data_IF_455628127350
#
_entry.id   IF_455628127350
#
_cell.length_a   1.000
_cell.length_b   1.000
_cell.length_c   1.000
_cell.angle_alpha   90.00
_cell.angle_beta   90.00
_cell.angle_gamma   90.00
#
_symmetry.space_group_name_H-M   'P 1'
#
loop_
_entity.id
_entity.type
_entity.pdbx_description
1 polymer ?
#
# COMPACT_ATOMS: atom_id res chain seq x y z
N UNK A 1 -21.39 12.97 5.33
CA UNK A 1 -20.29 13.39 4.45
C UNK A 1 -20.69 13.93 2.96
N UNK A 2 -20.35 14.70 2.40
CA UNK A 2 -20.71 15.40 1.06
C UNK A 2 -19.48 15.25 0.27
N UNK A 3 -20.35 15.45 -1.27
CA UNK A 3 -19.32 15.37 -2.10
C UNK A 3 -18.20 16.82 -2.29
N UNK A 4 -18.50 18.08 -1.19
CA UNK A 4 -17.43 18.54 -1.06
C UNK A 4 -16.35 18.06 -0.40
N UNK A 5 -17.05 17.57 0.70
CA UNK A 5 -15.79 17.14 1.80
C UNK A 5 -14.75 16.10 0.96
N UNK A 6 -15.52 15.24 -0.06
CA UNK A 6 -14.44 14.33 -1.03
C UNK A 6 -13.60 15.26 -1.32
N UNK A 7 -13.78 16.12 -2.27
CA UNK A 7 -13.11 16.93 -2.82
C UNK A 7 -11.81 17.65 -2.37
N UNK A 8 -12.22 18.77 -0.57
CA UNK A 8 -11.24 18.59 -0.33
C UNK A 8 -10.30 17.84 0.29
N UNK A 9 -10.55 16.25 0.61
CA UNK A 9 -9.55 15.02 0.59
C UNK A 9 -8.40 14.88 -0.24
N UNK A 10 -9.60 15.17 -1.29
CA UNK A 10 -8.72 14.77 -2.95
C UNK A 10 -7.84 16.06 -2.73
N UNK A 11 -8.01 17.37 -2.86
CA UNK A 11 -7.02 18.11 -3.01
C UNK A 11 -6.12 18.01 -1.61
N UNK A 12 -6.19 17.62 -0.87
CA UNK A 12 -5.44 17.52 0.57
C UNK A 12 -4.45 16.21 -0.30
N UNK A 13 -4.78 15.34 -0.29
CA UNK A 13 -3.99 14.27 -0.87
C UNK A 13 -3.19 14.34 -1.90
N UNK A 14 -3.62 14.87 -2.58
CA UNK A 14 -2.96 15.59 -3.78
C UNK A 14 -1.70 16.54 -3.68
N UNK A 15 -2.02 17.10 -2.81
CA UNK A 15 -1.00 18.38 -2.59
C UNK A 15 0.07 17.46 -1.31
N UNK A 16 -0.30 16.31 -0.45
CA UNK A 16 0.83 15.79 0.22
C UNK A 16 1.58 14.50 -0.66
N UNK A 17 0.89 13.97 -1.25
CA UNK A 17 1.84 13.26 -2.44
C UNK A 17 2.54 13.53 -3.15
N UNK A 18 2.50 14.97 -3.54
CA UNK A 18 3.22 15.89 -4.39
C UNK A 18 4.62 16.52 -3.57
N UNK A 19 4.26 16.47 -2.74
CA UNK A 19 5.48 17.18 -1.83
C UNK A 19 5.89 15.99 -0.88
N UNK A 20 5.30 14.99 -0.89
CA UNK A 20 6.16 13.33 -0.52
C UNK A 20 6.98 13.31 -1.53
N UNK A 21 6.73 13.05 -2.61
CA UNK A 21 7.28 12.95 -4.33
C UNK A 21 8.57 13.71 -4.31
N UNK A 22 8.23 15.03 -3.93
CA UNK A 22 8.96 16.17 -4.34
C UNK A 22 10.38 16.29 -2.99
N UNK A 23 10.05 16.36 -1.97
CA UNK A 23 10.69 16.55 -0.79
C UNK A 23 11.39 15.51 0.06
N UNK A 24 10.56 14.36 0.27
CA UNK A 24 11.13 13.20 0.71
C UNK A 24 11.71 13.74 1.95
N UNK A 25 10.99 13.79 3.23
CA UNK A 25 11.34 14.11 3.94
C UNK A 25 9.66 13.01 5.14
N UNK A 26 10.50 13.23 6.14
CA UNK A 26 10.24 12.90 7.22
C UNK A 26 8.47 13.27 7.63
N UNK A 27 8.60 14.79 7.90
CA UNK A 27 7.28 15.65 8.17
C UNK A 27 6.10 15.21 6.80
N UNK A 28 6.56 15.38 5.13
CA UNK A 28 5.67 15.10 4.31
C UNK A 28 5.74 13.82 4.05
N UNK A 29 5.93 12.45 4.64
CA UNK A 29 5.90 10.90 4.98
C UNK A 29 4.51 10.72 5.92
N UNK A 30 4.90 11.79 7.15
CA UNK A 30 4.12 11.76 8.16
C UNK A 30 2.37 12.57 7.46
N UNK A 31 2.61 13.35 6.76
CA UNK A 31 1.32 14.38 6.26
C UNK A 31 0.10 13.64 5.43
N UNK A 32 1.28 12.65 4.34
CA UNK A 32 0.89 11.39 3.31
C UNK A 32 0.11 10.28 4.22
N UNK A 33 0.81 10.01 4.98
CA UNK A 33 0.31 8.99 6.05
C UNK A 33 -1.44 9.34 6.50
N UNK A 34 -0.88 10.35 7.19
CA UNK A 34 -2.55 10.98 7.66
C UNK A 34 -3.34 10.97 6.61
N UNK A 35 -3.05 11.96 5.18
CA UNK A 35 -4.01 12.05 4.55
C UNK A 35 -4.62 10.88 4.07
N UNK A 36 -3.81 9.69 4.04
CA UNK A 36 -4.15 7.96 3.63
C UNK A 36 -5.32 7.92 4.23
N UNK A 37 -4.85 7.84 6.06
CA UNK A 37 -6.04 7.12 6.96
C UNK A 37 -7.17 8.07 6.28
N UNK A 38 -6.99 9.32 6.52
CA UNK A 38 -8.36 9.82 6.37
C UNK A 38 -9.36 9.39 5.25
N UNK A 39 -8.83 8.93 4.23
CA UNK A 39 -9.53 8.04 3.16
C UNK A 39 -9.99 6.47 2.93
N UNK A 40 -9.27 5.99 4.22
CA UNK A 40 -9.54 4.54 5.14
C UNK A 40 -10.72 4.91 6.03
N UNK A 41 -10.77 5.93 6.67
CA UNK A 41 -12.02 6.11 7.22
C UNK A 41 -13.18 6.98 6.70
N UNK A 42 -12.59 7.01 5.05
CA UNK A 42 -14.17 7.59 4.17
C UNK A 42 -14.45 6.64 3.08
N UNK A 43 -13.90 5.09 3.43
CA UNK A 43 -14.07 3.94 2.67
C UNK A 43 -15.46 3.68 2.26
N UNK A 44 -16.11 3.74 2.75
CA UNK A 44 -17.91 3.40 2.78
C UNK A 44 -18.27 4.52 1.80
N UNK A 45 -18.03 6.10 1.96
CA UNK A 45 -18.59 6.75 1.74
C UNK A 45 -18.20 7.01 -0.10
N UNK A 46 -17.20 7.06 0.00
CA UNK A 46 -16.85 6.51 -1.57
C UNK A 46 -17.31 5.38 -2.35
N UNK A 47 -17.54 3.99 -1.80
CA UNK A 47 -18.40 3.15 -2.23
C UNK A 47 -19.45 3.75 -2.50
N UNK A 48 -20.45 4.06 -1.53
CA UNK A 48 -21.38 4.75 -1.67
C UNK A 48 -21.71 5.96 -3.01
N UNK A 49 -20.73 6.76 -2.95
CA UNK A 49 -20.98 7.92 -4.38
C UNK A 49 -20.64 6.95 -5.53
N UNK A 50 -19.37 6.25 -5.80
CA UNK A 50 -19.48 5.38 -6.57
C UNK A 50 -20.68 4.47 -7.15
N UNK A 51 -21.30 3.96 -6.30
CA UNK A 51 -22.68 3.17 -6.11
C UNK A 51 -23.80 4.26 -7.21
N UNK A 52 -24.12 4.97 -6.95
CA UNK A 52 -24.75 6.48 -6.89
C UNK A 52 -24.77 6.74 -8.18
N UNK A 53 -23.06 7.08 -8.69
CA UNK A 53 -23.01 7.34 -9.88
C UNK A 53 -22.82 5.92 -10.99
N UNK A 54 -23.05 5.16 -10.86
CA UNK A 54 -22.67 3.94 -11.49
C UNK A 54 -21.84 3.22 -11.91
N UNK A 55 -20.52 3.81 -11.22
CA UNK A 55 -19.28 3.77 -11.94
C UNK A 55 -18.40 2.97 -11.06
N UNK A 56 -17.71 2.26 -11.85
CA UNK A 56 -16.40 1.46 -11.14
C UNK A 56 -14.85 2.19 -11.12
N UNK A 57 -14.39 2.21 -10.39
CA UNK A 57 -13.08 2.84 -10.42
C UNK A 57 -12.27 1.80 -10.62
N UNK A 58 -12.48 0.66 -11.07
CA UNK A 58 -10.86 -0.38 -11.38
C UNK A 58 -9.79 -0.02 -10.76
N UNK A 59 -9.71 0.17 -9.09
CA UNK A 59 -8.30 -0.02 -8.77
C UNK A 59 -8.22 -1.17 -9.09
N UNK A 60 -6.30 -0.98 -9.28
CA UNK A 60 -5.26 -2.11 -9.74
C UNK A 60 -5.07 -3.05 -8.55
N UNK A 61 -5.89 -4.25 -8.39
CA UNK A 61 -4.70 -5.18 -7.55
C UNK A 61 -3.80 -5.90 -8.32
N UNK A 62 -2.16 -6.30 -7.64
CA UNK A 62 -1.47 -6.02 -7.47
C UNK A 62 -0.83 -7.95 -7.51
N UNK A 63 -0.79 -8.27 -8.43
CA UNK A 63 -0.29 -9.74 -8.80
C UNK A 63 1.28 -9.83 -9.31
N UNK A 64 1.80 -10.96 -7.93
CA UNK A 64 3.16 -11.50 -7.84
C UNK A 64 3.55 -12.38 -9.65
N UNK A 65 4.37 -12.55 -10.38
CA UNK A 65 3.96 -13.58 -11.15
C UNK A 65 3.63 -14.84 -10.90
N UNK A 66 3.01 -15.96 -11.50
CA UNK A 66 2.83 -17.12 -10.81
C UNK A 66 4.25 -17.73 -10.82
N UNK A 67 5.41 -18.16 -12.02
CA UNK A 67 7.23 -18.53 -11.31
C UNK A 67 7.70 -17.53 -10.86
N UNK A 68 7.64 -16.23 -10.24
CA UNK A 68 8.11 -16.09 -9.22
C UNK A 68 7.80 -16.66 -7.87
N UNK A 69 6.40 -17.05 -7.86
CA UNK A 69 5.66 -17.51 -6.65
C UNK A 69 5.99 -19.16 -6.17
N UNK A 70 6.39 -19.47 -7.08
CA UNK A 70 6.77 -21.01 -7.27
C UNK A 70 8.67 -21.33 -7.21
N UNK A 71 9.63 -19.90 -7.40
CA UNK A 71 10.65 -20.64 -7.37
C UNK A 71 10.96 -19.77 -5.82
N UNK A 72 10.02 -19.54 -5.19
CA UNK A 72 10.17 -18.44 -3.49
C UNK A 72 8.92 -19.61 -2.57
N UNK A 73 8.22 -20.54 -3.65
CA UNK A 73 7.61 -21.79 -2.88
C UNK A 73 8.28 -21.86 -1.55
N UNK A 74 7.39 -21.99 -0.54
CA UNK A 74 8.43 -22.86 0.93
C UNK A 74 9.18 -21.79 1.55
N UNK A 75 9.98 -20.50 1.02
CA UNK A 75 11.24 -19.85 1.30
C UNK A 75 10.29 -18.20 2.47
N UNK A 76 10.92 -18.35 3.57
CA UNK A 76 10.05 -17.04 4.46
C UNK A 76 11.10 -15.90 3.58
N UNK A 77 9.70 -15.09 3.42
CA UNK A 77 9.81 -13.58 2.29
C UNK A 77 9.04 -12.69 3.17
N UNK A 78 9.62 -11.57 2.55
CA UNK A 78 8.60 -10.49 2.85
C UNK A 78 8.63 -9.43 1.46
N UNK A 79 7.85 -9.30 0.96
CA UNK A 79 7.40 -9.01 -0.65
C UNK A 79 6.52 -8.00 -0.01
N UNK A 80 6.91 -6.67 -1.03
CA UNK A 80 6.24 -5.44 -1.26
C UNK A 80 6.26 -5.46 -3.16
N UNK A 81 4.83 -5.66 -3.59
CA UNK A 81 4.61 -5.29 -5.04
C UNK A 81 5.08 -4.28 -5.78
N UNK A 82 4.87 -3.37 -5.23
CA UNK A 82 5.22 -2.02 -5.72
C UNK A 82 4.76 -2.29 -7.77
N UNK A 83 3.76 -2.49 -7.59
CA UNK A 83 3.38 -2.53 -9.59
C UNK A 83 3.58 -1.38 -10.31
N UNK A 84 3.53 -0.06 -9.59
CA UNK A 84 3.36 0.93 -10.99
C UNK A 84 5.14 1.23 -11.18
N UNK A 85 5.59 0.67 -9.54
CA UNK A 85 6.91 1.62 -9.63
C UNK A 85 6.61 3.01 -9.16
N UNK A 86 7.38 3.20 -7.78
CA UNK A 86 7.92 4.40 -7.51
C UNK A 86 8.89 5.32 -8.13
N UNK A 87 8.69 6.50 -8.56
CA UNK A 87 9.67 7.28 -9.18
C UNK A 87 10.79 8.00 -8.40
N UNK A 88 11.85 7.62 -7.97
CA UNK A 88 12.92 8.15 -7.14
C UNK A 88 14.11 8.65 -8.26
N UNK A 89 14.43 9.76 -7.87
CA UNK A 89 15.56 10.19 -8.89
C UNK A 89 17.11 8.88 -8.72
N UNK A 90 16.55 9.10 -10.37
CA UNK A 90 17.45 8.25 -10.96
C UNK A 90 17.06 6.53 -10.96
N UNK A 91 16.17 6.16 -10.02
CA UNK A 91 15.90 5.12 -9.75
C UNK A 91 14.13 4.73 -9.80
N UNK A 92 14.04 3.51 -10.54
CA UNK A 92 12.14 3.25 -10.44
C UNK A 92 12.12 1.63 -9.66
N UNK A 93 11.44 2.04 -8.31
CA UNK A 93 11.48 0.78 -7.70
C UNK A 93 10.04 0.04 -7.95
N UNK A 94 10.61 -1.54 -8.18
CA UNK A 94 8.67 -2.31 -8.05
C UNK A 94 9.83 -3.86 -7.68
N UNK A 95 8.32 -3.95 -7.31
CA UNK A 95 8.55 -5.55 -6.78
C UNK A 95 9.63 -6.05 -5.67
N UNK A 96 9.75 -5.15 -4.63
CA UNK A 96 10.93 -5.16 -3.77
C UNK A 96 10.28 -7.01 -3.02
N UNK A 97 11.83 -7.73 -3.21
CA UNK A 97 10.94 -8.81 -2.21
C UNK A 97 12.72 -9.14 -1.14
N UNK A 98 12.48 -9.74 -0.06
CA UNK A 98 13.53 -10.03 0.56
C UNK A 98 13.08 -11.77 1.02
N UNK A 99 14.35 -12.49 0.81
CA UNK A 99 14.10 -14.10 0.72
C UNK A 99 15.45 -14.30 2.08
N UNK A 100 14.64 -15.44 3.18
CA UNK A 100 15.82 -15.58 4.00
C UNK A 100 16.65 -16.61 3.26
N UNK A 101 17.11 -17.06 2.10
CA UNK A 101 18.25 -17.60 1.75
C UNK A 101 18.76 -17.52 0.35
N UNK A 102 19.86 -17.82 0.18
CA UNK A 102 20.56 -17.65 -1.08
C UNK A 102 19.45 -17.88 -2.38
N UNK A 103 19.54 -17.33 -3.44
CA UNK A 103 19.00 -18.07 -4.81
C UNK A 103 19.88 -18.74 -5.63
N UNK A 104 19.46 -19.54 -6.18
CA UNK A 104 20.65 -20.47 -7.28
C UNK A 104 20.75 -18.93 -8.50
N UNK A 105 21.49 -19.11 -9.57
CA UNK A 105 21.79 -18.73 -10.52
C UNK A 105 20.02 -19.07 -11.65
N UNK A 106 19.71 -20.39 -11.53
CA UNK A 106 18.63 -20.58 -12.89
C UNK A 106 17.51 -19.91 -11.75
N UNK A 107 17.14 -19.74 -10.44
CA UNK A 107 15.97 -18.90 -9.79
C UNK A 107 16.12 -17.36 -9.86
N UNK A 108 17.37 -17.10 -10.31
CA UNK A 108 17.41 -15.70 -10.36
C UNK A 108 17.15 -15.25 -12.07
N UNK A 109 17.47 -16.23 -13.07
CA UNK A 109 17.10 -15.89 -14.35
C UNK A 109 15.43 -15.98 -14.41
N UNK A 110 15.27 -17.09 -13.59
CA UNK A 110 13.66 -17.46 -14.05
C UNK A 110 12.72 -16.12 -12.63
N UNK A 111 13.34 -15.64 -11.97
CA UNK A 111 12.59 -14.28 -11.36
C UNK A 111 12.65 -12.89 -12.56
N UNK A 112 14.05 -12.68 -12.80
CA UNK A 112 14.53 -11.62 -13.58
C UNK A 112 13.12 -11.88 -14.74
N UNK A 113 13.22 -12.83 -15.77
CA UNK A 113 12.47 -13.44 -17.01
C UNK A 113 10.74 -13.15 -16.70
N UNK A 114 10.69 -13.57 -15.53
CA UNK A 114 8.87 -13.49 -15.07
C UNK A 114 8.33 -12.07 -14.99
N UNK A 115 9.32 -10.69 -14.60
CA UNK A 115 9.22 -9.46 -14.70
C UNK A 115 8.78 -8.99 -13.40
N UNK A 116 8.52 -8.07 -13.19
CA UNK A 116 7.89 -7.17 -11.71
C UNK A 116 6.44 -7.56 -11.78
N UNK A 117 6.09 -7.36 -10.59
CA UNK A 117 4.15 -7.31 -10.30
C UNK A 117 3.81 -6.61 -11.24
N UNK A 118 2.41 -6.54 -11.30
CA UNK A 118 1.63 -5.98 -12.42
C UNK A 118 0.07 -6.34 -12.03
N UNK A 119 -0.41 -4.68 -12.00
CA UNK A 119 -1.31 -4.51 -11.35
C UNK A 119 -2.35 -4.59 -12.91
N UNK A 120 -3.72 -5.49 -12.26
CA UNK A 120 -4.68 -5.51 -12.77
C UNK A 120 -5.67 -4.82 -12.38
N UNK A 121 -6.56 -3.73 -13.26
CA UNK A 121 -7.92 -3.37 -12.99
C UNK A 121 -9.02 -4.20 -12.86
N UNK A 122 -9.38 -4.09 -10.95
CA UNK A 122 -10.34 -4.93 -10.73
C UNK A 122 -11.71 -4.17 -10.21
N UNK A 123 -12.72 -5.04 -10.63
CA UNK A 123 -14.27 -4.74 -9.77
C UNK A 123 -14.35 -4.30 -8.81
N UNK A 124 -13.37 -4.30 -7.82
CA UNK A 124 -13.43 -4.54 -6.45
C UNK A 124 -14.06 -3.13 -5.85
N UNK A 125 -14.63 -2.72 -4.94
CA UNK A 125 -15.07 -1.58 -4.31
C UNK A 125 -13.95 -1.01 -3.48
N UNK A 126 -13.93 0.41 -3.20
CA UNK A 126 -12.80 0.90 -2.71
C UNK A 126 -12.46 0.05 -1.29
N UNK A 127 -13.51 0.13 -0.70
CA UNK A 127 -13.58 -0.88 0.71
C UNK A 127 -12.64 -2.09 0.44
N UNK A 128 -12.96 -2.89 -0.33
CA UNK A 128 -13.11 -4.14 -0.96
C UNK A 128 -11.42 -4.26 -1.63
N UNK A 129 -10.81 -3.27 -2.12
CA UNK A 129 -9.70 -2.96 -2.78
C UNK A 129 -8.51 -2.40 -1.66
N UNK A 130 -9.09 -1.63 -0.32
CA UNK A 130 -8.46 -2.10 0.70
C UNK A 130 -7.95 -2.79 1.73
N UNK A 131 -9.27 -4.31 1.41
CA UNK A 131 -8.74 -5.01 2.69
C UNK A 131 -7.95 -5.96 1.73
N UNK A 132 -7.36 -5.92 0.14
CA UNK A 132 -6.91 -6.52 -0.30
C UNK A 132 -5.26 -6.48 0.43
N UNK A 133 -4.80 -7.47 0.62
CA UNK A 133 -3.47 -8.13 0.81
C UNK A 133 -2.48 -7.14 0.00
N UNK A 134 -1.23 -6.05 0.35
CA UNK A 134 -0.32 -5.11 -0.40
C UNK A 134 1.14 -5.53 0.29
N UNK A 135 1.41 -6.25 1.30
CA UNK A 135 2.31 -6.62 2.19
C UNK A 135 2.79 -8.09 2.86
N UNK A 136 3.51 -9.04 2.30
CA UNK A 136 3.68 -10.27 2.57
C UNK A 136 4.85 -10.34 3.59
N UNK A 137 4.33 -10.78 4.59
CA UNK A 137 5.59 -11.49 5.65
C UNK A 137 5.13 -13.01 6.73
N UNK A 138 6.29 -13.30 6.79
CA UNK A 138 5.98 -14.46 7.01
C UNK A 138 5.23 -14.66 8.32
N UNK A 139 4.58 -15.97 8.52
CA UNK A 139 3.72 -16.35 9.72
C UNK A 139 4.33 -17.27 10.78
N UNK A 140 3.39 -17.03 11.91
CA UNK A 140 3.80 -17.93 12.86
C UNK A 140 3.38 -19.58 12.66
N UNK A 141 2.37 -19.61 11.75
CA UNK A 141 1.65 -20.76 11.43
C UNK A 141 2.41 -21.87 10.11
N UNK A 142 2.88 -22.99 10.53
CA UNK A 142 3.64 -23.90 9.57
C UNK A 142 3.00 -24.09 8.53
N UNK A 143 1.57 -24.47 8.66
CA UNK A 143 0.05 -24.71 7.43
C UNK A 143 0.57 -23.89 6.65
N UNK A 144 0.15 -22.07 6.80
CA UNK A 144 0.49 -21.00 6.24
C UNK A 144 1.86 -19.76 6.35
N UNK A 145 2.90 -20.40 5.84
CA UNK A 145 3.90 -19.81 5.90
C UNK A 145 3.84 -18.13 5.86
N UNK A 146 3.12 -17.66 5.18
CA UNK A 146 3.03 -15.88 4.51
C UNK A 146 1.51 -15.90 5.49
N UNK A 147 1.26 -14.52 5.62
CA UNK A 147 0.62 -13.73 5.99
C UNK A 147 0.37 -12.31 5.01
N UNK A 148 -0.28 -12.25 4.79
CA UNK A 148 -0.81 -10.86 4.03
C UNK A 148 -1.47 -9.62 4.74
N UNK A 149 -0.57 -8.51 4.86
CA UNK A 149 -1.43 -7.60 5.70
C UNK A 149 -1.64 -6.82 4.11
N UNK A 150 -3.17 -5.70 4.92
CA UNK A 150 -3.95 -5.20 3.95
C UNK A 150 -3.41 -3.70 3.22
N UNK A 151 -4.09 -2.78 2.73
CA UNK A 151 -3.56 -2.01 2.25
C UNK A 151 -4.25 -0.74 3.72
N UNK A 152 -5.55 -0.82 3.64
CA UNK A 152 -6.35 -0.56 5.39
C UNK A 152 -5.17 -0.60 6.57
N UNK A 153 -4.33 -2.13 6.88
CA UNK A 153 -3.75 -2.13 7.86
C UNK A 153 -2.75 -0.96 8.09
N UNK A 154 -1.79 -1.15 6.74
CA UNK A 154 -0.57 -0.51 6.02
C UNK A 154 -0.70 0.95 6.45
N UNK A 155 -1.50 1.30 6.09
CA UNK A 155 -2.16 2.95 6.45
C UNK A 155 -2.08 3.25 7.73
N UNK A 156 -3.23 2.79 8.31
CA UNK A 156 -3.47 2.66 9.70
C UNK A 156 -2.43 3.05 10.76
N UNK A 157 -1.50 1.55 10.34
CA UNK A 157 -0.53 1.49 11.06
C UNK A 157 1.05 2.30 11.25
N UNK A 158 0.78 2.35 9.97
CA UNK A 158 2.20 3.34 9.62
C UNK A 158 1.99 4.93 10.21
N UNK A 159 0.63 5.40 10.21
CA UNK A 159 0.12 6.69 10.46
C UNK A 159 0.14 6.84 12.01
N UNK A 160 -0.07 5.59 12.69
CA UNK A 160 0.56 5.93 14.32
C UNK A 160 1.79 5.44 15.03
N UNK A 161 2.16 4.87 13.87
CA UNK A 161 3.51 4.48 14.13
C UNK A 161 5.05 6.00 13.80
N UNK A 162 4.34 6.81 12.62
CA UNK A 162 5.00 8.14 12.35
C UNK A 162 4.28 9.11 13.73
N UNK A 163 3.37 9.30 13.69
CA UNK A 163 2.03 10.22 14.77
C UNK A 163 2.59 10.31 16.04
N UNK A 164 3.37 9.41 16.84
CA UNK A 164 3.37 9.02 18.28
C UNK A 164 2.27 9.02 19.00
N UNK A 165 1.51 7.89 19.37
CA UNK A 165 0.52 7.72 20.59
C UNK A 165 -0.74 8.29 20.07
N UNK A 166 -2.16 7.36 19.84
CA UNK A 166 -2.81 7.90 20.66
C UNK A 166 -2.90 7.43 21.90
N UNK A 167 -3.07 7.98 23.40
CA UNK A 167 -3.45 7.64 24.39
C UNK A 167 -3.80 6.08 24.53
N UNK A 168 -3.12 4.91 24.71
CA UNK A 168 -2.87 3.79 25.00
C UNK A 168 -4.47 3.66 25.80
N UNK A 169 -5.41 3.56 25.07
CA UNK A 169 -6.99 3.48 26.09
C UNK A 169 -8.37 3.79 25.27
N UNK A 170 -8.29 3.22 24.11
CA UNK A 170 -9.69 3.14 22.98
C UNK A 170 -10.01 2.03 22.48
N UNK A 171 -10.98 1.07 22.61
CA UNK A 171 -11.41 -0.05 22.16
C UNK A 171 -10.85 -1.17 21.83
N UNK A 172 -11.40 -2.41 22.16
CA UNK A 172 -10.70 -3.90 21.56
C UNK A 172 -10.25 -4.24 20.27
N UNK A 173 -10.83 -3.33 19.33
CA UNK A 173 -10.27 -3.52 18.15
C UNK A 173 -8.82 -3.48 17.74
N UNK A 174 -8.19 -2.46 18.15
CA UNK A 174 -6.86 -1.69 17.98
C UNK A 174 -6.19 -2.97 18.51
N UNK A 175 -6.66 -3.64 19.35
CA UNK A 175 -5.35 -5.08 19.92
C UNK A 175 -5.33 -6.10 18.86
N UNK A 176 -6.12 -6.33 18.02
CA UNK A 176 -6.14 -7.25 17.03
C UNK A 176 -5.03 -6.67 15.80
N UNK A 177 -5.32 -5.31 15.28
CA UNK A 177 -4.33 -4.78 14.62
C UNK A 177 -3.35 -4.27 14.75
N UNK A 178 -3.03 -3.88 16.28
CA UNK A 178 -1.60 -3.92 17.43
C UNK A 178 -0.48 -5.43 16.92
N UNK A 179 -1.17 -6.17 16.58
CA UNK A 179 -0.15 -7.71 16.11
C UNK A 179 0.31 -7.54 14.68
N UNK A 180 0.39 -6.33 14.30
CA UNK A 180 1.23 -6.12 12.71
C UNK A 180 1.99 -5.29 13.14
N UNK A 181 2.09 -4.42 13.95
CA UNK A 181 3.38 -3.51 14.15
C UNK A 181 4.52 -3.26 14.37
N UNK A 182 5.00 -5.03 14.75
CA UNK A 182 6.44 -5.26 14.68
C UNK A 182 6.50 -5.30 12.87
N UNK A 183 5.69 -6.14 12.41
CA UNK A 183 5.79 -6.15 10.51
C UNK A 183 6.09 -4.55 10.16
N UNK A 184 5.29 -3.80 10.57
CA UNK A 184 5.10 -2.41 9.93
C UNK A 184 6.26 -1.88 10.73
N UNK A 185 6.73 -1.88 11.87
CA UNK A 185 8.19 -1.49 12.10
C UNK A 185 9.35 -2.06 11.32
N UNK A 186 9.50 -3.37 11.59
CA UNK A 186 10.55 -3.86 10.94
C UNK A 186 10.13 -2.99 8.87
N UNK A 187 9.50 -3.19 8.29
CA UNK A 187 9.19 -2.47 6.90
C UNK A 187 10.12 -1.08 6.92
N UNK A 188 9.17 -0.80 8.25
CA UNK A 188 9.44 0.77 7.89
C UNK A 188 11.34 0.96 7.99
N UNK A 189 11.66 0.34 8.82
CA UNK A 189 13.02 0.18 9.29
C UNK A 189 14.16 -0.44 7.83
N UNK A 190 13.47 -0.91 7.00
CA UNK A 190 14.20 -0.68 5.73
C UNK A 190 13.91 -0.03 4.74
N UNK A 191 15.56 0.73 4.83
CA UNK A 191 16.22 2.11 3.73
C UNK A 191 15.79 1.09 2.59
N UNK A 192 15.62 1.64 1.12
CA UNK A 192 15.36 1.65 -0.49
C UNK A 192 15.75 3.13 -1.26
N UNK A 193 16.34 3.08 -2.35
CA UNK A 193 17.36 3.81 -2.83
C UNK A 193 17.58 4.96 -1.65
N UNK A 194 17.02 6.27 -2.16
CA UNK A 194 17.45 7.05 -1.59
C UNK A 194 17.59 7.13 -0.29
N UNK A 195 17.49 6.06 0.42
CA UNK A 195 17.55 5.91 2.18
C UNK A 195 16.02 6.09 2.85
N UNK A 196 15.15 6.12 1.91
CA UNK A 196 13.65 6.00 2.58
C UNK A 196 12.68 4.79 3.14
N UNK A 197 12.87 4.95 3.76
CA UNK A 197 11.87 4.01 4.09
C UNK A 197 10.60 2.99 2.85
N UNK A 198 10.69 1.58 3.22
CA UNK A 198 9.90 0.77 2.24
C UNK A 198 8.64 1.31 2.25
N UNK A 199 7.95 1.42 3.60
CA UNK A 199 6.78 1.69 4.14
C UNK A 199 6.41 3.28 3.02
N UNK A 200 7.26 4.13 2.96
CA UNK A 200 6.94 5.57 2.25
C UNK A 200 6.54 5.22 0.82
N UNK A 201 7.45 4.17 -0.17
CA UNK A 201 7.18 4.07 -1.53
C UNK A 201 5.99 3.07 -1.36
N UNK A 202 5.06 2.91 -0.64
CA UNK A 202 4.09 1.99 -0.70
C UNK A 202 3.02 2.88 -0.20
N UNK A 203 3.13 3.90 0.42
CA UNK A 203 1.94 4.85 0.55
C UNK A 203 1.97 5.59 -0.81
N UNK A 204 3.35 5.92 -1.00
CA UNK A 204 3.39 6.83 -2.74
C UNK A 204 2.37 6.03 -3.43
N UNK A 205 2.66 4.76 -4.11
CA UNK A 205 1.77 4.03 -4.81
C UNK A 205 0.22 4.22 -4.41
N UNK A 206 0.10 3.55 -3.39
CA UNK A 206 -1.48 3.85 -3.11
C UNK A 206 -1.85 5.20 -2.85
N UNK A 207 -1.77 6.33 -2.78
CA UNK A 207 -1.66 7.30 -3.09
C UNK A 207 -2.34 8.00 -4.15
N UNK A 208 -0.80 7.13 -5.24
CA UNK A 208 -1.70 7.57 -6.49
C UNK A 208 -2.80 6.93 -7.09
N UNK A 209 -2.69 5.70 -6.38
CA UNK A 209 -4.02 4.87 -7.05
C UNK A 209 -5.48 5.65 -6.88
N UNK A 210 -5.39 6.25 -4.96
CA UNK A 210 -6.70 6.36 -4.66
C UNK A 210 -6.77 8.05 -5.66
N UNK A 211 -6.23 8.56 -6.04
CA UNK A 211 -6.21 9.81 -6.70
C UNK A 211 -6.42 9.83 -8.17
N UNK A 212 -5.64 8.80 -8.66
CA UNK A 212 -6.38 8.46 -10.20
C UNK A 212 -7.67 8.06 -10.43
N UNK A 213 -8.22 7.10 -9.31
CA UNK A 213 -9.20 6.73 -9.81
C UNK A 213 -10.25 6.74 -8.79
N UNK A 214 -10.15 8.05 -7.92
CA UNK A 214 -11.38 8.35 -7.30
C UNK A 214 -11.94 10.06 -8.21
N UNK A 215 -11.05 10.63 -9.17
CA UNK A 215 -11.03 11.73 -9.83
C UNK A 215 -12.60 11.41 -10.35
N UNK A 216 -12.25 10.53 -10.99
CA UNK A 216 -13.64 10.42 -12.20
C UNK A 216 -14.73 10.47 -11.26
N UNK A 217 -15.14 10.32 -9.79
CA UNK A 217 -16.23 10.51 -9.11
C UNK A 217 -16.82 12.25 -8.51
N UNK A 218 -15.31 12.86 -8.84
CA UNK A 218 -15.36 14.49 -8.23
C UNK A 218 -15.11 15.38 -9.44
N UNK A 219 -14.85 14.89 -10.58
CA UNK A 219 -14.70 15.89 -11.84
C UNK A 219 -15.45 14.93 -13.18
N UNK A 220 -16.48 14.44 -13.00
CA UNK A 220 -16.99 13.65 -13.86
C UNK A 220 -16.47 14.91 -15.59
N UNK A 221 -16.54 14.05 -16.88
CA UNK A 221 -16.19 14.70 -17.95
C UNK A 221 -17.50 14.91 -18.27
N UNK A 222 -17.99 16.18 -18.32
CA UNK A 222 -19.33 16.75 -18.88
C UNK A 222 -19.69 16.61 -20.33
#
# INVERSE_FOLDING_TARGET
MDVAHVRLQYARLSRHHTLALKHKDPVSFLDLSHSLRVWVDMKKFVDELANESGTSLGFANYSTPKKVKQVLKGSRRVQLPLASGVDSPGVQLKGLTFVNRALSAEELDTIYKAGPPVGQDSQLSFTEWLACGIYEVPSGIDEHPQLWISREILIKRVANALGASHPAGTSDADSAENRFDRHILQLHNVKVADGYPATYYQLIEIGKDVLERTKILLFPSS
#
